data_IF_687913282311
#
_entry.id   IF_687913282311
#
_cell.length_a   1.000
_cell.length_b   1.000
_cell.length_c   1.000
_cell.angle_alpha   90.00
_cell.angle_beta   90.00
_cell.angle_gamma   90.00
#
_symmetry.space_group_name_H-M   'P 1'
#
loop_
_entity.id
_entity.type
_entity.pdbx_description
1 polymer ?
#
# COMPACT_ATOMS: atom_id res chain seq x y z
N UNK A 1 38.71 -37.82 -47.89
CA UNK A 1 39.01 -36.56 -47.20
C UNK A 1 38.20 -35.41 -47.77
N UNK A 2 37.53 -34.98 -46.39
CA UNK A 2 36.54 -33.88 -47.12
C UNK A 2 36.96 -33.21 -45.78
N UNK A 3 37.31 -32.00 -46.75
CA UNK A 3 37.46 -30.88 -46.17
C UNK A 3 36.20 -29.79 -46.05
N UNK A 4 36.12 -29.92 -44.33
CA UNK A 4 35.17 -29.09 -43.61
C UNK A 4 35.94 -27.66 -44.02
N UNK A 5 35.35 -26.86 -45.13
CA UNK A 5 35.29 -25.59 -44.53
C UNK A 5 34.85 -25.13 -43.85
N UNK A 6 34.76 -24.33 -42.67
CA UNK A 6 34.73 -23.96 -41.61
C UNK A 6 33.96 -22.70 -42.48
N UNK A 7 32.72 -22.11 -41.88
CA UNK A 7 32.10 -20.79 -42.13
C UNK A 7 32.60 -19.62 -41.39
N UNK A 8 33.07 -18.92 -41.42
CA UNK A 8 33.22 -17.96 -40.20
C UNK A 8 32.72 -16.38 -40.25
N UNK A 9 31.21 -17.03 -40.55
CA UNK A 9 30.51 -15.99 -40.88
C UNK A 9 28.84 -15.94 -39.45
N UNK A 10 29.10 -16.53 -38.76
CA UNK A 10 28.04 -16.77 -37.76
C UNK A 10 28.37 -15.34 -36.47
N UNK A 11 28.74 -14.44 -36.87
CA UNK A 11 28.63 -13.19 -36.26
C UNK A 11 27.74 -13.57 -35.10
N UNK A 12 27.64 -13.80 -33.88
CA UNK A 12 26.71 -13.96 -32.87
C UNK A 12 26.72 -13.00 -32.39
N UNK A 13 25.07 -12.15 -32.95
CA UNK A 13 24.89 -10.92 -32.35
C UNK A 13 24.56 -11.08 -31.07
N UNK A 14 25.83 -10.54 -30.25
CA UNK A 14 25.67 -10.35 -28.59
C UNK A 14 24.29 -9.66 -28.54
N UNK A 15 23.18 -9.57 -28.37
CA UNK A 15 22.21 -9.15 -28.02
C UNK A 15 22.52 -8.37 -26.60
N UNK A 16 23.07 -7.28 -27.12
CA UNK A 16 23.20 -6.48 -25.87
C UNK A 16 22.13 -5.51 -25.19
N UNK A 17 21.82 -6.16 -23.72
CA UNK A 17 21.04 -6.54 -22.90
C UNK A 17 21.02 -4.48 -23.09
N UNK A 18 19.84 -3.85 -23.16
CA UNK A 18 19.61 -2.63 -23.07
C UNK A 18 20.21 -1.94 -21.88
N UNK A 19 21.37 -1.06 -21.41
CA UNK A 19 21.58 -0.50 -20.51
C UNK A 19 20.68 0.01 -19.58
N UNK A 20 20.42 -0.62 -18.44
CA UNK A 20 19.34 0.14 -17.38
C UNK A 20 20.63 1.23 -16.52
N UNK A 21 19.62 2.55 -16.17
CA UNK A 21 20.70 3.19 -15.60
C UNK A 21 19.56 3.87 -14.86
N UNK A 22 19.82 4.59 -13.31
CA UNK A 22 18.91 5.13 -12.64
C UNK A 22 18.87 6.64 -13.08
N UNK A 23 17.55 7.18 -13.06
CA UNK A 23 17.12 8.30 -13.38
C UNK A 23 17.54 9.52 -12.54
N UNK A 24 17.62 10.53 -13.01
CA UNK A 24 17.94 12.06 -12.78
C UNK A 24 16.64 12.34 -11.93
N UNK A 25 16.72 13.32 -10.51
CA UNK A 25 15.41 13.92 -10.32
C UNK A 25 14.52 14.33 -11.18
N UNK A 26 14.65 14.75 -12.18
CA UNK A 26 13.78 15.49 -12.94
C UNK A 26 12.86 14.87 -14.11
N UNK A 27 13.62 13.53 -14.22
CA UNK A 27 13.00 12.03 -15.45
C UNK A 27 12.39 11.34 -14.66
N UNK A 28 11.77 11.29 -13.00
CA UNK A 28 11.37 10.52 -12.01
C UNK A 28 9.61 11.07 -12.57
N UNK A 29 8.73 10.14 -13.28
CA UNK A 29 7.62 10.61 -13.14
C UNK A 29 6.70 9.70 -13.45
N UNK A 30 5.66 9.51 -12.52
CA UNK A 30 4.72 8.45 -11.95
C UNK A 30 4.14 8.05 -13.77
N UNK A 31 3.33 8.99 -14.13
CA UNK A 31 2.65 8.81 -15.30
C UNK A 31 3.88 8.35 -16.75
N UNK A 32 4.89 8.08 -16.69
CA UNK A 32 5.97 7.48 -17.61
C UNK A 32 6.09 6.07 -17.30
N UNK A 33 5.09 5.29 -15.99
CA UNK A 33 5.62 3.86 -15.78
C UNK A 33 4.25 3.05 -15.92
N UNK A 34 3.57 2.82 -16.82
CA UNK A 34 2.04 2.22 -17.27
C UNK A 34 1.96 0.89 -16.48
N UNK A 35 2.87 0.22 -17.06
CA UNK A 35 3.26 -1.23 -17.24
C UNK A 35 3.17 -1.43 -15.71
N UNK A 36 4.36 -0.95 -14.89
CA UNK A 36 4.39 -1.12 -13.49
C UNK A 36 3.09 -0.89 -12.63
N UNK A 37 2.39 0.10 -12.55
CA UNK A 37 1.12 0.71 -12.38
C UNK A 37 0.38 -0.17 -12.81
N UNK A 38 -0.28 -0.62 -13.67
CA UNK A 38 -0.97 -1.74 -14.08
C UNK A 38 -0.53 -3.06 -13.15
N UNK A 39 0.34 -3.51 -13.26
CA UNK A 39 0.48 -4.67 -12.54
C UNK A 39 0.26 -4.61 -10.93
N UNK A 40 0.65 -3.37 -10.50
CA UNK A 40 0.53 -3.09 -9.11
C UNK A 40 -0.98 -3.17 -9.04
N UNK A 41 -2.19 -2.54 -9.56
CA UNK A 41 -3.46 -2.32 -9.42
C UNK A 41 -3.97 -3.91 -9.82
N UNK A 42 -3.19 -4.54 -10.29
CA UNK A 42 -3.70 -6.32 -10.67
C UNK A 42 -3.89 -6.80 -9.49
N UNK A 43 -2.44 -6.50 -9.07
CA UNK A 43 -1.88 -7.63 -8.02
C UNK A 43 -2.98 -6.98 -6.60
N UNK A 44 -2.84 -5.88 -6.34
CA UNK A 44 -3.92 -4.89 -5.33
C UNK A 44 -5.61 -5.58 -5.43
N UNK A 45 -5.86 -5.44 -7.05
CA UNK A 45 -7.08 -6.64 -7.05
C UNK A 45 -7.42 -7.24 -6.50
N UNK A 46 -6.18 -8.69 -6.92
CA UNK A 46 -6.74 -9.66 -7.11
C UNK A 46 -6.52 -10.49 -5.39
N UNK A 47 -5.58 -9.60 -4.77
CA UNK A 47 -5.98 -9.93 -3.41
C UNK A 47 -6.74 -9.17 -2.26
N UNK A 48 -7.37 -7.54 -3.03
CA UNK A 48 -8.34 -7.67 -2.29
C UNK A 48 -9.80 -8.65 -2.51
N UNK A 49 -9.66 -8.91 -3.42
CA UNK A 49 -10.74 -10.14 -3.95
C UNK A 49 -10.72 -11.57 -3.00
N UNK A 50 -9.00 -11.98 -3.26
CA UNK A 50 -8.33 -12.62 -2.18
C UNK A 50 -8.97 -12.64 -0.54
N UNK A 51 -8.86 -12.01 -0.37
CA UNK A 51 -9.15 -11.05 1.28
C UNK A 51 -10.90 -11.42 1.34
N UNK A 52 -11.30 -10.57 0.68
CA UNK A 52 -13.06 -10.49 0.40
C UNK A 52 -13.65 -11.95 0.19
N UNK A 53 -13.31 -13.15 -0.17
CA UNK A 53 -14.00 -14.32 -0.74
C UNK A 53 -14.48 -15.01 0.89
N UNK A 54 -13.52 -15.19 1.59
CA UNK A 54 -13.84 -16.15 2.99
C UNK A 54 -14.77 -15.55 3.72
N UNK A 55 -14.62 -14.26 3.90
CA UNK A 55 -15.39 -13.46 4.19
C UNK A 55 -17.41 -13.04 3.96
N UNK A 56 -16.98 -12.98 2.12
CA UNK A 56 -18.15 -13.38 1.85
C UNK A 56 -19.16 -14.34 1.60
N UNK A 57 -18.01 -15.26 1.94
CA UNK A 57 -18.71 -16.82 2.12
C UNK A 57 -19.38 -17.46 3.39
N UNK A 58 -18.45 -16.93 4.49
CA UNK A 58 -19.48 -16.59 5.73
C UNK A 58 -20.62 -15.71 5.55
N UNK A 59 -20.31 -14.50 5.39
CA UNK A 59 -21.81 -13.88 5.36
C UNK A 59 -23.13 -14.44 4.51
N UNK A 60 -22.39 -15.46 3.35
CA UNK A 60 -23.38 -15.68 2.23
C UNK A 60 -24.07 -16.94 3.04
N UNK A 61 -23.22 -17.95 4.02
CA UNK A 61 -23.73 -18.80 4.23
C UNK A 61 -24.58 -18.71 5.51
N UNK A 62 -24.66 -17.72 6.51
CA UNK A 62 -25.69 -17.05 7.41
C UNK A 62 -26.32 -16.27 6.95
N UNK A 63 -26.53 -15.50 5.84
CA UNK A 63 -27.44 -14.26 5.83
C UNK A 63 -28.09 -14.42 3.91
N UNK A 64 -27.30 -15.56 3.03
CA UNK A 64 -27.59 -15.80 1.74
C UNK A 64 -29.55 -16.08 1.63
N UNK A 65 -29.28 -17.14 2.90
CA UNK A 65 -31.37 -17.23 2.54
C UNK A 65 -32.30 -16.28 3.23
N UNK A 66 -31.71 -15.27 4.21
CA UNK A 66 -32.79 -14.49 4.18
C UNK A 66 -33.40 -13.83 3.26
N UNK A 67 -34.70 -13.45 2.98
CA UNK A 67 -35.59 -12.66 2.62
C UNK A 67 -35.25 -11.20 2.08
N UNK A 68 -35.04 -10.62 3.06
CA UNK A 68 -34.21 -9.44 2.96
C UNK A 68 -32.91 -9.01 2.51
N UNK A 69 -31.95 -10.06 2.05
CA UNK A 69 -30.61 -10.51 2.40
C UNK A 69 -30.11 -10.09 3.58
N UNK A 70 -29.15 -9.10 3.52
CA UNK A 70 -28.08 -8.50 4.48
C UNK A 70 -28.52 -7.08 5.07
N UNK A 71 -29.52 -6.67 4.40
CA UNK A 71 -30.69 -5.16 5.05
C UNK A 71 -30.82 -5.55 6.34
N UNK A 72 -31.23 -6.59 7.28
CA UNK A 72 -31.24 -6.57 8.45
C UNK A 72 -30.39 -6.59 9.28
N UNK A 73 -28.73 -6.43 8.87
CA UNK A 73 -27.69 -6.40 9.28
C UNK A 73 -27.33 -4.54 9.93
N UNK A 74 -27.69 -4.26 9.01
CA UNK A 74 -27.48 -2.99 8.99
C UNK A 74 -28.06 -1.96 9.45
N UNK A 75 -29.82 -2.85 9.91
CA UNK A 75 -30.68 -1.92 10.15
C UNK A 75 -30.21 -1.13 12.05
N UNK A 76 -31.36 -0.60 12.54
CA UNK A 76 -31.27 -0.31 14.09
C UNK A 76 -29.46 0.31 14.36
N UNK A 77 -28.91 0.74 13.41
CA UNK A 77 -27.24 0.96 13.91
C UNK A 77 -26.19 -0.10 13.69
N UNK A 78 -26.62 -1.17 13.17
CA UNK A 78 -26.12 -2.88 13.10
C UNK A 78 -26.09 -3.73 14.12
N UNK A 79 -27.25 -3.39 15.28
CA UNK A 79 -26.95 -3.93 16.26
C UNK A 79 -27.47 -5.61 16.08
N UNK A 80 -27.56 -6.23 14.85
CA UNK A 80 -28.23 -7.37 14.43
C UNK A 80 -26.47 -7.70 13.82
N UNK A 81 -25.81 -7.02 13.44
CA UNK A 81 -24.49 -7.63 13.33
C UNK A 81 -23.75 -7.78 14.50
N UNK A 82 -24.00 -6.71 15.43
CA UNK A 82 -22.95 -6.86 16.55
C UNK A 82 -23.13 -7.99 17.60
N UNK A 83 -24.77 -8.56 17.05
CA UNK A 83 -25.27 -9.42 17.89
C UNK A 83 -24.64 -11.23 16.97
N UNK A 84 -24.70 -10.63 16.22
CA UNK A 84 -24.27 -11.75 15.17
C UNK A 84 -22.91 -12.06 15.10
N UNK A 85 -21.65 -11.02 15.16
CA UNK A 85 -20.47 -11.01 15.69
C UNK A 85 -20.24 -11.89 17.42
N UNK A 86 -21.16 -10.93 17.99
CA UNK A 86 -21.13 -11.98 18.96
C UNK A 86 -21.53 -12.80 20.09
N UNK A 87 -22.14 -13.94 18.67
CA UNK A 87 -21.99 -14.84 19.09
C UNK A 87 -21.68 -15.67 17.74
N UNK A 88 -20.47 -16.20 17.29
CA UNK A 88 -20.02 -16.45 16.38
C UNK A 88 -20.06 -18.32 16.60
N UNK A 89 -20.56 -18.52 15.14
CA UNK A 89 -20.61 -19.70 14.63
C UNK A 89 -19.52 -20.72 14.89
N UNK A 90 -19.31 -21.34 14.71
CA UNK A 90 -18.17 -22.63 14.40
C UNK A 90 -17.06 -22.20 13.53
N UNK A 91 -17.74 -21.52 12.32
CA UNK A 91 -17.10 -21.07 11.23
C UNK A 91 -16.26 -19.97 11.10
N UNK A 92 -16.75 -19.19 12.36
CA UNK A 92 -16.17 -17.96 12.85
C UNK A 92 -14.45 -17.51 12.39
N UNK A 93 -14.10 -18.88 13.52
CA UNK A 93 -12.23 -19.00 13.63
C UNK A 93 -11.68 -19.16 12.38
N UNK A 94 -12.39 -20.48 11.61
CA UNK A 94 -11.96 -20.35 10.32
C UNK A 94 -11.42 -19.01 9.37
N UNK A 95 -12.95 -18.55 9.56
CA UNK A 95 -12.86 -17.11 8.44
C UNK A 95 -11.89 -16.14 8.92
N UNK A 96 -11.75 -16.03 10.50
CA UNK A 96 -10.49 -15.16 10.68
C UNK A 96 -9.17 -15.54 10.26
N UNK A 97 -8.88 -16.78 10.72
CA UNK A 97 -7.82 -17.83 10.15
C UNK A 97 -7.39 -17.94 9.00
N UNK A 98 -7.90 -17.85 7.85
CA UNK A 98 -8.02 -18.11 6.43
C UNK A 98 -7.77 -16.89 6.03
N UNK A 99 -8.65 -15.51 6.43
CA UNK A 99 -8.36 -13.97 6.27
C UNK A 99 -7.18 -13.56 6.52
N UNK A 100 -6.62 -13.67 7.55
CA UNK A 100 -5.40 -13.43 8.35
C UNK A 100 -4.34 -13.76 7.86
N UNK A 101 -3.98 -15.46 7.35
CA UNK A 101 -3.34 -16.48 6.63
C UNK A 101 -3.25 -15.70 4.89
N UNK A 102 -4.57 -14.72 4.52
CA UNK A 102 -4.60 -14.13 3.46
C UNK A 102 -3.73 -12.75 3.36
N UNK A 103 -4.17 -12.37 4.58
CA UNK A 103 -3.78 -10.81 4.51
C UNK A 103 -2.15 -10.85 4.76
N UNK A 104 -1.74 -11.74 5.40
CA UNK A 104 0.09 -11.95 6.04
C UNK A 104 0.51 -11.98 4.87
N UNK A 105 0.04 -13.38 3.65
CA UNK A 105 0.85 -13.51 2.40
C UNK A 105 0.64 -11.91 1.50
N UNK A 106 -0.39 -11.29 1.35
CA UNK A 106 -0.66 -10.06 0.78
C UNK A 106 0.07 -9.06 1.20
N UNK A 107 0.88 -8.80 2.71
CA UNK A 107 1.72 -7.82 3.27
C UNK A 107 3.11 -8.45 2.64
N UNK A 108 3.73 -9.46 2.31
CA UNK A 108 4.72 -9.99 2.53
C UNK A 108 4.69 -9.85 0.69
N UNK A 109 4.03 -9.93 0.03
CA UNK A 109 4.33 -10.00 -1.46
C UNK A 109 3.69 -8.45 -1.70
N UNK A 110 2.70 -7.14 -1.20
CA UNK A 110 3.16 -6.16 -1.71
C UNK A 110 4.05 -5.28 -1.16
N UNK A 111 5.59 -5.69 -0.29
CA UNK A 111 6.42 -5.22 -0.19
C UNK A 111 7.59 -5.47 -1.70
N UNK A 112 7.75 -6.96 -2.31
CA UNK A 112 7.71 -7.05 -3.49
C UNK A 112 7.41 -6.23 -4.72
N UNK A 113 5.74 -6.40 -4.86
CA UNK A 113 5.10 -5.50 -5.51
C UNK A 113 5.55 -3.80 -5.58
N UNK A 114 5.50 -3.58 -4.00
CA UNK A 114 6.49 -1.79 -3.91
C UNK A 114 7.46 -1.89 -5.05
N UNK A 115 8.50 -2.45 -4.14
CA UNK A 115 10.07 -2.29 -4.40
C UNK A 115 9.94 -2.13 -6.11
N UNK A 116 9.04 -3.15 -6.69
CA UNK A 116 8.86 -3.42 -8.06
C UNK A 116 8.70 -2.13 -8.78
N UNK A 117 7.29 -1.39 -8.42
CA UNK A 117 7.18 -0.05 -8.57
C UNK A 117 8.00 1.31 -8.40
N UNK A 118 8.79 0.91 -7.04
CA UNK A 118 9.79 2.37 -7.04
C UNK A 118 10.82 1.65 -7.40
N UNK A 119 11.27 0.83 -8.31
CA UNK A 119 12.73 0.08 -8.76
C UNK A 119 11.97 0.99 -10.56
N UNK A 120 10.87 0.51 -10.67
CA UNK A 120 9.96 0.95 -12.23
C UNK A 120 10.42 2.81 -12.12
N UNK A 121 10.13 2.83 -11.20
CA UNK A 121 9.83 4.47 -11.04
C UNK A 121 11.29 5.41 -10.97
N UNK A 122 12.73 4.49 -10.64
CA UNK A 122 13.88 5.01 -10.33
C UNK A 122 14.63 4.95 -11.38
N UNK A 123 14.44 3.69 -12.07
CA UNK A 123 15.32 3.56 -13.24
C UNK A 123 14.31 3.55 -14.74
N UNK A 124 15.41 3.66 -15.65
CA UNK A 124 15.25 3.73 -17.28
C UNK A 124 16.31 3.16 -18.27
N UNK A 125 15.57 3.27 -19.30
CA UNK A 125 16.05 2.23 -20.78
C UNK A 125 15.98 3.42 -21.45
N UNK A 126 18.04 3.42 -22.06
CA UNK A 126 17.95 4.21 -22.53
C UNK A 126 18.46 6.00 -22.95
N UNK A 127 18.21 6.83 -23.89
CA UNK A 127 18.49 8.38 -23.72
C UNK A 127 17.29 8.61 -23.34
N UNK A 128 15.82 8.33 -23.58
CA UNK A 128 14.39 8.43 -23.71
C UNK A 128 13.89 8.22 -22.36
N UNK A 129 14.68 7.37 -21.22
CA UNK A 129 14.51 7.31 -19.84
C UNK A 129 13.01 6.14 -19.87
N UNK A 130 12.60 5.17 -21.08
CA UNK A 130 11.87 4.51 -21.34
C UNK A 130 11.37 3.52 -20.49
N UNK A 131 10.32 2.90 -19.76
CA UNK A 131 10.40 1.81 -18.34
C UNK A 131 10.72 0.88 -18.54
N UNK A 132 11.67 0.01 -18.02
CA UNK A 132 12.62 -1.14 -17.80
C UNK A 132 11.38 -1.80 -18.31
N UNK A 133 11.51 -2.94 -18.15
CA UNK A 133 11.26 -4.65 -18.64
C UNK A 133 11.17 -4.66 -17.19
N UNK A 134 9.00 -5.18 -17.14
CA UNK A 134 8.43 -5.66 -15.73
C UNK A 134 9.16 -6.57 -14.96
N UNK A 135 10.30 -7.62 -15.62
CA UNK A 135 10.35 -8.37 -15.02
C UNK A 135 11.93 -7.98 -14.36
N UNK A 136 12.56 -6.90 -14.72
CA UNK A 136 13.44 -6.16 -14.25
C UNK A 136 13.28 -5.16 -12.78
N UNK A 137 12.28 -4.84 -12.79
CA UNK A 137 11.76 -4.11 -11.78
C UNK A 137 11.58 -5.09 -10.72
N UNK A 138 10.70 -6.43 -10.53
CA UNK A 138 10.37 -7.53 -9.90
C UNK A 138 11.57 -7.86 -9.77
N UNK A 139 12.62 -8.18 -10.38
CA UNK A 139 13.92 -8.47 -9.52
C UNK A 139 14.70 -7.66 -8.88
N UNK A 140 14.47 -6.49 -9.06
CA UNK A 140 14.91 -5.45 -7.88
C UNK A 140 13.78 -5.39 -6.75
N UNK A 141 12.68 -5.31 -6.88
CA UNK A 141 11.43 -5.34 -5.87
C UNK A 141 12.39 -7.11 -5.20
N UNK A 142 12.16 -7.86 -5.48
CA UNK A 142 12.80 -9.34 -4.99
C UNK A 142 14.04 -9.09 -4.25
N UNK A 143 15.16 -8.39 -4.68
CA UNK A 143 16.46 -7.75 -4.00
C UNK A 143 16.14 -7.06 -2.57
N UNK A 144 15.24 -6.47 -2.91
CA UNK A 144 15.36 -5.35 -1.99
C UNK A 144 14.32 -5.92 -0.47
N UNK A 145 13.49 -6.85 -1.22
CA UNK A 145 12.30 -7.34 -0.01
C UNK A 145 12.75 -7.66 1.43
N UNK A 146 13.84 -8.21 1.55
CA UNK A 146 13.72 -8.20 2.88
C UNK A 146 13.75 -7.33 3.69
N UNK A 147 14.78 -6.17 3.27
CA UNK A 147 14.68 -4.81 3.93
C UNK A 147 13.47 -3.59 3.79
N UNK A 148 12.67 -4.03 2.92
CA UNK A 148 11.60 -3.43 3.05
C UNK A 148 10.27 -3.48 4.07
N UNK A 149 10.81 -5.19 3.60
CA UNK A 149 9.86 -5.87 4.84
C UNK A 149 10.10 -5.62 6.31
N UNK A 150 11.28 -5.61 6.66
CA UNK A 150 11.96 -5.55 8.16
C UNK A 150 11.51 -3.70 8.23
N UNK A 151 11.97 -2.66 7.16
CA UNK A 151 11.12 -1.51 7.53
C UNK A 151 9.84 -1.26 7.74
N UNK A 152 9.03 -1.84 7.16
CA UNK A 152 7.62 -1.97 6.93
C UNK A 152 7.02 -2.53 8.19
N UNK A 153 7.74 -3.88 8.80
CA UNK A 153 7.79 -4.63 10.34
C UNK A 153 7.70 -3.32 11.39
N UNK A 154 8.93 -2.49 11.26
CA UNK A 154 9.12 -1.62 12.37
C UNK A 154 8.37 -0.80 12.27
N UNK A 155 7.90 -0.03 10.84
CA UNK A 155 7.36 0.80 10.56
C UNK A 155 5.76 0.79 11.17
N UNK A 156 5.01 -0.15 10.85
CA UNK A 156 3.99 -0.85 11.03
C UNK A 156 3.56 -0.81 12.77
N UNK A 157 4.79 -1.46 13.39
CA UNK A 157 4.88 -2.06 15.04
C UNK A 157 4.69 -0.62 15.08
N UNK A 158 5.30 0.61 15.19
CA UNK A 158 5.38 1.79 15.66
C UNK A 158 4.38 2.54 15.67
N UNK A 159 3.18 2.10 14.32
CA UNK A 159 2.55 3.27 14.06
C UNK A 159 1.16 2.40 14.96
N UNK A 160 1.24 1.01 15.26
CA UNK A 160 0.25 0.07 16.11
C UNK A 160 0.47 0.43 17.07
N UNK A 161 1.31 0.99 18.05
CA UNK A 161 1.50 0.56 19.33
C UNK A 161 1.30 2.75 19.11
N UNK A 162 1.92 3.51 18.34
CA UNK A 162 0.96 5.04 18.61
C UNK A 162 -0.18 5.08 18.70
N UNK A 163 -1.19 3.99 18.22
CA UNK A 163 -2.79 4.37 17.77
C UNK A 163 -3.18 3.74 19.11
N UNK A 164 -2.76 2.24 19.25
CA UNK A 164 -3.29 1.59 20.58
C UNK A 164 -2.97 1.91 21.74
N UNK A 165 -1.95 3.15 22.11
CA UNK A 165 -2.09 4.11 23.07
C UNK A 165 -2.83 5.04 23.00
N UNK A 166 -2.75 5.86 22.11
CA UNK A 166 -4.07 6.73 22.19
C UNK A 166 -5.53 6.28 22.43
N UNK A 167 -6.09 4.71 22.09
CA UNK A 167 -7.15 4.33 22.26
C UNK A 167 -6.99 3.82 23.76
N UNK A 168 -5.89 3.82 24.51
CA UNK A 168 -6.27 2.86 25.71
C UNK A 168 -6.10 3.71 26.21
N UNK A 169 -5.48 4.91 25.83
CA UNK A 169 -5.15 6.29 26.76
C UNK A 169 -6.94 6.63 26.79
N UNK A 170 -7.53 6.88 26.23
CA UNK A 170 -8.74 7.12 25.54
C UNK A 170 -9.98 7.33 26.46
N UNK A 171 -9.56 5.42 26.46
CA UNK A 171 -10.50 4.64 27.32
C UNK A 171 -10.61 4.76 28.47
N UNK A 172 -8.85 4.76 28.97
CA UNK A 172 -8.71 4.78 30.47
C UNK A 172 -8.99 6.09 31.26
N UNK A 173 -8.97 7.27 30.72
CA UNK A 173 -9.48 8.09 31.17
C UNK A 173 -10.95 8.84 30.83
N UNK A 174 -11.58 7.86 30.30
CA UNK A 174 -13.06 8.40 29.56
C UNK A 174 -13.68 8.71 31.03
N UNK A 175 -14.03 7.77 32.24
CA UNK A 175 -14.75 8.18 33.60
C UNK A 175 -14.20 9.46 34.00
N UNK A 176 -12.70 9.39 33.90
CA UNK A 176 -12.29 10.80 34.58
C UNK A 176 -12.37 11.80 34.00
N UNK A 177 -12.53 12.03 32.70
CA UNK A 177 -12.64 13.09 31.45
C UNK A 177 -14.36 13.19 32.01
N UNK A 178 -15.22 12.44 32.00
CA UNK A 178 -16.45 12.79 32.13
C UNK A 178 -17.02 13.19 33.69
N UNK A 179 -16.47 13.16 34.01
CA UNK A 179 -16.43 13.49 35.85
C UNK A 179 -16.01 14.84 35.90
N UNK A 180 -15.04 15.55 35.21
CA UNK A 180 -14.11 16.34 35.38
C UNK A 180 -15.02 17.79 34.32
N UNK A 181 -14.33 17.32 33.23
CA UNK A 181 -15.30 18.03 32.29
C UNK A 181 -16.49 18.15 31.53
N UNK A 182 -17.76 17.22 32.03
CA UNK A 182 -18.40 16.68 31.39
C UNK A 182 -18.70 16.35 29.74
N UNK A 183 -19.56 15.62 29.70
CA UNK A 183 -19.60 14.64 28.10
C UNK A 183 -19.38 15.13 26.99
N UNK A 184 -19.53 16.16 26.71
CA UNK A 184 -19.24 17.40 25.48
C UNK A 184 -17.57 17.81 25.46
N UNK A 185 -16.97 17.80 26.61
CA UNK A 185 -15.68 18.68 26.72
C UNK A 185 -14.91 17.02 26.58
N UNK A 186 -15.52 16.38 27.69
CA UNK A 186 -14.68 15.11 27.33
C UNK A 186 -14.33 14.61 25.84
N UNK A 187 -15.73 14.01 25.11
CA UNK A 187 -15.61 13.62 23.71
C UNK A 187 -14.81 14.56 22.77
N UNK A 188 -14.38 15.83 22.85
CA UNK A 188 -13.75 16.88 22.12
C UNK A 188 -12.10 16.79 22.68
N UNK A 189 -11.15 16.23 23.72
CA UNK A 189 -10.32 15.92 24.23
C UNK A 189 -10.35 14.32 23.69
N UNK A 190 -11.03 13.42 23.51
CA UNK A 190 -10.69 12.38 23.18
C UNK A 190 -10.53 12.32 21.63
N UNK A 191 -11.69 12.68 20.90
CA UNK A 191 -11.32 13.08 18.99
C UNK A 191 -9.94 13.76 18.82
N UNK A 192 -9.44 14.87 20.05
CA UNK A 192 -8.50 15.61 19.79
C UNK A 192 -7.13 14.50 19.97
N UNK A 193 -7.14 13.76 21.10
CA UNK A 193 -6.35 12.55 20.74
C UNK A 193 -6.14 11.72 19.92
N UNK A 194 -7.02 11.29 19.56
CA UNK A 194 -6.79 10.10 18.36
C UNK A 194 -6.36 10.54 16.73
N UNK A 195 -7.04 12.12 16.95
CA UNK A 195 -6.61 12.85 15.47
C UNK A 195 -5.14 13.14 15.72
N UNK A 196 -4.69 13.20 16.85
CA UNK A 196 -2.78 13.72 17.27
C UNK A 196 -2.31 12.21 16.58
N UNK A 197 -2.52 11.44 17.49
CA UNK A 197 -2.04 9.61 17.13
C UNK A 197 -2.11 9.63 15.74
N UNK A 198 -3.64 9.58 14.79
CA UNK A 198 -2.97 9.35 13.48
C UNK A 198 -2.37 10.17 12.70
N UNK A 199 -2.40 11.72 12.71
CA UNK A 199 -1.21 12.21 12.73
C UNK A 199 -0.06 11.78 12.86
N UNK A 200 0.04 11.59 13.88
CA UNK A 200 1.36 11.26 14.08
C UNK A 200 2.07 9.45 13.40
N UNK A 201 0.85 8.64 13.14
CA UNK A 201 1.06 7.40 13.06
C UNK A 201 1.25 7.72 11.00
N UNK A 202 0.61 8.95 10.45
CA UNK A 202 1.25 9.43 9.65
C UNK A 202 2.08 9.63 9.08
N UNK A 203 2.91 10.74 9.78
CA UNK A 203 4.09 10.89 10.03
C UNK A 203 5.57 10.00 10.15
N UNK A 204 5.01 8.86 10.64
CA UNK A 204 5.81 7.72 10.84
C UNK A 204 5.43 6.94 9.34
N UNK A 205 4.15 6.98 8.77
CA UNK A 205 4.53 6.14 7.70
C UNK A 205 5.07 7.04 6.97
N UNK A 206 4.99 8.29 6.40
CA UNK A 206 5.83 8.83 5.29
C UNK A 206 7.24 8.49 5.69
N UNK A 207 8.07 8.60 6.81
CA UNK A 207 9.07 8.25 7.15
C UNK A 207 9.40 6.72 6.75
N UNK A 208 8.67 6.26 6.86
CA UNK A 208 8.88 4.51 6.46
C UNK A 208 8.90 4.90 4.58
N UNK A 209 7.86 5.02 4.45
CA UNK A 209 7.59 5.12 3.22
C UNK A 209 9.43 5.53 2.84
N UNK A 210 9.53 6.82 2.94
CA UNK A 210 11.11 7.89 2.27
C UNK A 210 12.50 6.35 2.57
N UNK A 211 12.54 5.66 3.85
CA UNK A 211 13.03 4.99 3.88
C UNK A 211 13.18 3.84 3.27
N UNK A 212 11.57 2.99 2.84
CA UNK A 212 11.83 1.75 1.57
C UNK A 212 12.41 2.52 0.48
N UNK A 213 11.76 3.84 -0.24
CA UNK A 213 12.13 4.40 -1.64
C UNK A 213 13.65 4.16 -1.16
N UNK A 214 14.89 5.06 -0.75
CA UNK A 214 15.52 4.90 -0.45
C UNK A 214 16.40 3.42 -0.91
N UNK A 215 15.80 2.40 -0.06
CA UNK A 215 16.58 1.31 -0.10
C UNK A 215 16.95 0.42 -1.23
N UNK A 216 15.45 0.39 -1.98
CA UNK A 216 14.94 -0.16 -3.36
C UNK A 216 15.54 0.96 -4.13
N UNK A 217 16.27 2.39 -3.91
CA UNK A 217 17.00 3.04 -4.84
C UNK A 217 18.42 2.25 -4.66
N UNK A 218 18.94 1.87 -3.84
CA UNK A 218 20.46 2.03 -2.96
C UNK A 218 20.75 0.44 -3.84
N UNK A 219 19.47 -0.79 -3.67
CA UNK A 219 19.48 -2.09 -4.34
C UNK A 219 19.68 -1.61 -5.91
N UNK A 220 18.85 -0.96 -6.25
CA UNK A 220 19.04 -0.88 -8.26
C UNK A 220 20.51 -0.44 -8.73
N UNK A 221 21.18 0.57 -7.85
CA UNK A 221 22.55 1.02 -7.92
C UNK A 221 23.51 -0.07 -7.91
N UNK A 222 23.84 -0.50 -6.47
CA UNK A 222 24.29 -1.57 -6.31
C UNK A 222 24.50 -2.93 -7.02
N UNK A 223 24.09 -2.91 -8.07
CA UNK A 223 24.09 -4.26 -8.81
C UNK A 223 25.37 -4.75 -8.51
N UNK A 224 26.42 -4.38 -8.13
CA UNK A 224 27.82 -5.06 -7.71
C UNK A 224 28.85 -4.61 -6.78
N UNK A 225 28.07 -4.02 -5.57
CA UNK A 225 28.53 -3.54 -4.36
C UNK A 225 27.98 -4.79 -3.26
N UNK A 226 29.01 -5.73 -2.44
CA UNK A 226 28.57 -6.43 -1.40
C UNK A 226 28.69 -5.43 -0.48
N UNK A 227 27.72 -4.68 -0.01
CA UNK A 227 27.41 -3.76 0.92
C UNK A 227 26.61 -4.53 1.89
N UNK A 228 27.11 -4.15 3.57
CA UNK A 228 26.40 -5.15 4.41
C UNK A 228 24.63 -4.36 4.49
N UNK A 229 23.64 -5.30 4.43
CA UNK A 229 22.46 -5.18 4.76
C UNK A 229 22.23 -3.64 5.93
N UNK A 230 23.14 -3.97 7.29
CA UNK A 230 23.28 -2.33 8.51
C UNK A 230 23.51 -1.26 7.67
N UNK A 231 24.98 -1.34 6.79
CA UNK A 231 25.28 -0.01 6.41
C UNK A 231 24.37 0.52 5.18
N UNK A 232 23.65 -0.22 3.91
CA UNK A 232 22.68 0.21 3.44
C UNK A 232 21.28 1.28 4.46
N UNK A 233 20.66 0.16 5.57
CA UNK A 233 19.72 0.40 6.56
C UNK A 233 20.03 2.07 6.68
N UNK A 234 21.34 2.32 7.57
CA UNK A 234 21.74 3.29 8.40
C UNK A 234 21.91 4.89 6.99
N UNK A 235 22.59 4.29 5.76
CA UNK A 235 22.26 5.54 4.89
C UNK A 235 20.83 5.94 4.29
N UNK A 236 20.14 5.08 4.54
CA UNK A 236 18.80 4.58 4.13
C UNK A 236 17.82 5.71 5.32
N UNK A 237 17.91 5.64 6.52
CA UNK A 237 17.58 6.01 7.32
C UNK A 237 18.08 7.40 7.54
N UNK A 238 19.39 8.02 7.40
CA UNK A 238 20.12 9.14 7.22
C UNK A 238 19.02 9.83 6.32
N UNK A 239 19.32 9.41 4.82
CA UNK A 239 18.60 9.93 3.96
C UNK A 239 16.97 10.32 4.17
N UNK A 240 16.11 9.56 4.45
CA UNK A 240 14.64 9.67 5.07
C UNK A 240 15.11 11.21 6.40
N UNK A 241 15.73 11.26 7.10
CA UNK A 241 15.43 11.91 8.26
C UNK A 241 15.93 13.34 7.49
N UNK A 242 16.85 13.42 6.75
CA UNK A 242 17.56 14.31 6.01
C UNK A 242 16.40 15.43 5.18
N UNK A 243 16.06 14.10 4.58
CA UNK A 243 14.73 14.79 3.49
C UNK A 243 13.42 15.36 4.51
N UNK A 244 12.80 15.11 5.77
CA UNK A 244 11.91 15.58 5.93
C UNK A 244 12.35 16.54 6.89
N UNK A 245 13.73 16.68 7.81
CA UNK A 245 14.13 17.99 8.08
C UNK A 245 14.19 18.84 7.49
N UNK A 246 14.61 18.87 6.03
CA UNK A 246 15.62 19.94 5.07
C UNK A 246 13.73 20.72 4.23
N UNK A 247 12.71 19.81 3.87
CA UNK A 247 11.82 19.59 3.41
C UNK A 247 10.75 19.06 3.94
N UNK A 248 9.79 19.53 4.75
CA UNK A 248 8.76 18.84 6.26
C UNK A 248 7.53 19.01 5.38
N UNK A 249 7.53 20.37 4.80
CA UNK A 249 5.79 20.98 4.42
C UNK A 249 5.91 19.84 2.81
N UNK A 250 7.02 19.80 2.16
CA UNK A 250 7.52 19.11 0.69
C UNK A 250 7.10 17.57 1.27
N UNK A 251 7.55 17.19 2.11
CA UNK A 251 7.03 15.61 2.53
C UNK A 251 5.65 15.24 2.86
N UNK A 252 5.91 15.90 4.61
CA UNK A 252 4.59 15.56 4.99
C UNK A 252 3.00 16.28 4.43
N UNK A 253 3.21 17.41 3.65
CA UNK A 253 1.75 18.16 2.82
C UNK A 253 1.47 17.38 1.54
N UNK A 254 3.32 16.93 1.00
CA UNK A 254 2.72 16.58 -0.20
C UNK A 254 1.96 14.65 0.08
N UNK A 255 2.12 13.93 0.69
CA UNK A 255 1.79 13.07 1.33
C UNK A 255 0.23 13.39 1.54
N UNK A 256 0.29 14.28 3.17
CA UNK A 256 -0.99 14.41 3.67
C UNK A 256 -2.29 14.68 2.74
N UNK A 257 -2.25 15.65 1.68
CA UNK A 257 -3.39 15.70 0.87
C UNK A 257 -3.47 14.44 -0.21
N UNK A 258 -2.70 13.67 -0.43
CA UNK A 258 -2.81 12.67 -1.42
C UNK A 258 -3.90 11.54 -0.51
N UNK A 259 -3.18 11.59 0.67
CA UNK A 259 -3.94 10.79 1.94
C UNK A 259 -5.27 11.07 1.92
N UNK A 260 -5.72 12.29 2.33
CA UNK A 260 -6.40 12.93 2.11
C UNK A 260 -7.65 12.26 0.82
N UNK A 261 -7.24 13.04 0.15
CA UNK A 261 -7.71 12.60 -1.30
C UNK A 261 -7.99 10.91 -1.30
N UNK A 262 -7.24 10.41 -1.26
CA UNK A 262 -7.60 8.74 -1.10
C UNK A 262 -8.82 8.42 -0.27
N UNK A 263 -8.90 8.94 1.02
CA UNK A 263 -9.68 8.56 1.94
C UNK A 263 -11.17 9.24 1.30
N UNK A 264 -11.26 10.76 1.02
CA UNK A 264 -12.24 11.34 0.38
C UNK A 264 -13.25 9.85 -0.65
N UNK A 265 -12.10 9.68 -1.95
CA UNK A 265 -12.51 8.99 -2.60
C UNK A 265 -13.29 7.75 -2.36
N UNK A 266 -12.84 6.93 -1.07
CA UNK A 266 -13.25 5.73 -0.33
C UNK A 266 -14.56 6.53 0.04
N UNK A 267 -14.24 7.55 1.04
CA UNK A 267 -15.94 7.92 1.26
C UNK A 267 -17.02 7.84 0.45
N UNK A 268 -16.81 8.99 -0.37
CA UNK A 268 -17.51 9.10 -1.65
C UNK A 268 -18.40 7.66 -2.01
N UNK A 269 -17.69 6.57 -2.49
CA UNK A 269 -17.25 5.36 -3.01
C UNK A 269 -19.05 4.84 -1.82
N UNK A 270 -18.53 4.42 -0.99
CA UNK A 270 -19.26 3.88 0.25
C UNK A 270 -20.42 4.72 0.50
N UNK A 271 -20.57 5.82 0.59
CA UNK A 271 -21.82 6.45 -0.07
C UNK A 271 -22.76 6.63 -0.99
N UNK A 272 -21.93 6.54 -2.13
CA UNK A 272 -22.37 5.78 -3.66
C UNK A 272 -23.05 4.29 -3.28
N UNK A 273 -22.38 3.63 -2.86
CA UNK A 273 -23.23 2.64 -2.29
C UNK A 273 -24.39 2.11 -1.98
N UNK A 274 -24.46 3.07 -0.51
CA UNK A 274 -25.48 2.92 0.25
C UNK A 274 -26.40 3.91 -0.43
N UNK A 275 -26.09 4.65 -1.03
CA UNK A 275 -27.90 5.16 -1.72
C UNK A 275 -28.07 4.30 -3.14
N UNK A 276 -27.32 3.23 -3.58
CA UNK A 276 -27.94 2.41 -4.79
C UNK A 276 -28.54 1.38 -4.22
N UNK A 277 -29.98 1.09 -4.47
CA UNK A 277 -30.51 0.12 -4.55
C UNK A 277 -29.96 -1.05 -5.44
N UNK A 278 -29.16 -1.96 -4.74
CA UNK A 278 -28.26 -2.98 -5.81
C UNK A 278 -29.00 -3.95 -6.46
N UNK A 279 -30.47 -3.59 -6.64
CA UNK A 279 -31.79 -4.12 -7.51
C UNK A 279 -31.38 -4.72 -8.87
N UNK A 280 -30.56 -5.67 -9.54
CA UNK A 280 -30.11 -5.98 -10.79
C UNK A 280 -28.62 -5.68 -11.08
N UNK A 281 -28.59 -6.85 -12.16
CA UNK A 281 -26.73 -6.89 -12.73
C UNK A 281 -26.05 -5.94 -13.52
N UNK A 282 -26.88 -5.03 -14.01
CA UNK A 282 -26.18 -3.65 -14.47
C UNK A 282 -25.84 -2.70 -13.50
N UNK A 283 -26.50 -2.60 -12.15
CA UNK A 283 -26.32 -1.64 -11.11
C UNK A 283 -25.16 -2.39 -10.37
N UNK A 284 -25.10 -3.95 -10.42
CA UNK A 284 -23.50 -4.39 -9.46
C UNK A 284 -22.35 -3.90 -10.74
N UNK A 285 -23.07 -4.06 -11.73
CA UNK A 285 -21.63 -4.15 -13.13
C UNK A 285 -21.11 -2.40 -12.85
N UNK A 286 -22.34 -1.55 -12.48
CA UNK A 286 -21.73 -0.53 -12.59
C UNK A 286 -21.11 0.23 -10.87
N UNK A 287 -21.28 -0.82 -9.77
CA UNK A 287 -20.87 -0.41 -8.65
C UNK A 287 -19.08 -0.84 -8.66
N UNK A 288 -18.98 -2.21 -9.51
CA UNK A 288 -17.54 -3.13 -9.75
C UNK A 288 -16.98 -1.96 -10.40
N UNK A 289 -16.87 -1.29 -11.59
CA UNK A 289 -16.50 -0.69 -12.36
C UNK A 289 -15.66 1.07 -11.77
N UNK A 290 -16.94 1.42 -10.72
CA UNK A 290 -16.80 2.68 -9.94
C UNK A 290 -15.81 1.99 -8.58
N UNK A 291 -15.95 1.00 -7.92
CA UNK A 291 -14.96 0.91 -7.22
C UNK A 291 -13.46 0.56 -7.80
N UNK A 292 -13.62 -0.05 -9.29
CA UNK A 292 -12.04 -0.55 -9.17
C UNK A 292 -11.67 1.39 -10.04
N UNK A 293 -12.28 1.71 -10.20
CA UNK A 293 -11.70 3.23 -10.69
C UNK A 293 -11.27 3.94 -9.60
N UNK A 294 -11.87 4.12 -8.47
CA UNK A 294 -11.69 4.40 -7.25
C UNK A 294 -10.22 3.45 -6.67
N UNK A 295 -10.43 2.44 -7.01
CA UNK A 295 -8.80 1.76 -6.19
C UNK A 295 -7.61 1.97 -7.52
N UNK A 296 -7.61 2.46 -8.66
CA UNK A 296 -7.38 3.15 -10.08
C UNK A 296 -6.28 4.34 -9.33
N UNK A 297 -7.31 5.47 -9.19
CA UNK A 297 -7.20 6.57 -8.73
C UNK A 297 -6.28 6.63 -6.99
N UNK A 298 -6.80 5.67 -6.32
CA UNK A 298 -5.97 5.33 -5.14
C UNK A 298 -4.41 5.06 -5.73
N UNK A 299 -4.26 4.22 -6.38
CA UNK A 299 -2.95 3.87 -6.94
C UNK A 299 -2.07 4.68 -7.40
N UNK A 300 -2.87 5.57 -8.19
CA UNK A 300 -2.23 7.25 -8.97
C UNK A 300 -1.83 7.76 -7.94
N UNK A 301 -2.45 8.13 -7.03
CA UNK A 301 -2.05 8.97 -6.14
C UNK A 301 -1.05 8.73 -5.25
N UNK A 302 -0.98 7.35 -5.07
CA UNK A 302 0.13 6.33 -4.38
C UNK A 302 1.72 6.50 -5.29
N UNK A 303 1.52 6.25 -6.82
CA UNK A 303 2.83 6.59 -7.56
C UNK A 303 3.04 7.59 -7.53
N UNK A 304 2.12 8.34 -7.54
CA UNK A 304 2.90 10.11 -7.68
C UNK A 304 3.16 10.79 -6.13
N UNK A 305 2.79 9.98 -4.84
CA UNK A 305 3.86 10.13 -4.07
C UNK A 305 5.07 9.49 -4.10
N UNK A 306 5.36 8.07 -4.43
CA UNK A 306 6.28 7.49 -4.53
C UNK A 306 7.12 8.45 -5.49
N UNK A 307 6.90 8.88 -6.23
CA UNK A 307 7.68 9.72 -7.57
C UNK A 307 7.75 10.85 -6.38
N UNK A 308 7.71 11.62 -5.98
CA UNK A 308 7.96 12.35 -5.01
C UNK A 308 8.66 11.97 -3.68
N UNK A 309 8.88 10.74 -3.70
CA UNK A 309 9.60 10.45 -2.26
C UNK A 309 10.82 10.06 -2.64
N UNK A 310 10.71 9.67 -4.17
CA UNK A 310 12.24 9.46 -4.53
C UNK A 310 12.77 10.40 -5.05
N UNK A 311 11.85 11.71 -5.46
CA UNK A 311 12.77 13.07 -5.68
C UNK A 311 13.23 13.44 -4.64
N UNK A 312 12.67 13.23 -3.60
CA UNK A 312 13.70 13.76 -2.05
C UNK A 312 14.48 12.95 -1.39
N UNK A 313 14.88 11.91 -1.63
CA UNK A 313 16.05 10.79 -1.52
C UNK A 313 16.88 11.24 -2.65
N UNK A 314 17.04 11.65 -3.55
CA UNK A 314 17.99 11.99 -4.26
C UNK A 314 18.56 12.92 -4.72
N UNK A 315 19.46 13.09 -4.01
CA UNK A 315 20.91 13.91 -4.03
C UNK A 315 21.05 14.93 -5.58
#
# INVERSE_FOLDING_TARGET
MMDFTENPGAEAHVFEAPEVRLLERDEIRARRRPRAWFATWLWETAFALAVATPIQTWAGTAWGAHPEGDAPLFREGGRALLAWLGEPGPALPIVVVSTFAVFVVAVLTGQLVFGALVAALSTGVGSRATEPRLATSISAGLRALGACSTASLLAGTLQLGVLASAIFASSFAESWLDDHLGEANAFYVQLTLILVATAMAGAMGVFGDLVKVALVRDVAESSLTRESVSSRTRRALALAFHAIRIHPSLALGAWGWRAALSTLLVGIGALALHKTSLQGGAALGAVVLAHQAIGGARLALRASWLARALKLVTP
#
